data_IF_615774896618
#
_entry.id   IF_615774896618
#
_cell.length_a   1.000
_cell.length_b   1.000
_cell.length_c   1.000
_cell.angle_alpha   90.00
_cell.angle_beta   90.00
_cell.angle_gamma   90.00
#
_symmetry.space_group_name_H-M   'P 1'
#
loop_
_entity.id
_entity.type
_entity.pdbx_description
1 polymer ?
#
# COMPACT_ATOMS: atom_id res chain seq x y z
N UNK A 1 7.96 12.21 -16.40
CA UNK A 1 8.74 13.64 -17.31
C UNK A 1 9.39 13.47 -18.69
N UNK A 2 9.57 14.06 -19.07
CA UNK A 2 9.39 14.44 -20.82
C UNK A 2 11.07 14.18 -20.45
N UNK A 3 11.30 13.06 -21.27
CA UNK A 3 13.29 13.05 -21.07
C UNK A 3 14.07 13.69 -22.18
N UNK A 4 13.61 14.75 -22.56
CA UNK A 4 14.06 15.58 -23.18
C UNK A 4 13.48 17.06 -22.62
N UNK A 5 14.63 17.46 -22.44
CA UNK A 5 14.54 19.18 -21.64
C UNK A 5 14.04 20.29 -22.59
N UNK A 6 13.13 20.30 -21.66
CA UNK A 6 12.72 21.94 -23.02
C UNK A 6 13.76 22.59 -23.68
N UNK A 7 13.42 22.85 -24.33
CA UNK A 7 14.61 23.37 -25.63
C UNK A 7 15.98 22.43 -26.09
N UNK A 8 15.34 21.30 -25.88
CA UNK A 8 15.95 20.21 -26.55
C UNK A 8 15.62 19.10 -27.87
N UNK A 9 16.28 18.91 -28.92
CA UNK A 9 15.79 18.28 -29.84
C UNK A 9 16.74 16.56 -29.97
N UNK A 10 15.66 15.83 -30.21
CA UNK A 10 16.63 14.17 -30.18
C UNK A 10 16.15 13.95 -31.61
N UNK A 11 17.68 13.63 -32.60
CA UNK A 11 17.57 13.87 -33.57
C UNK A 11 17.63 11.98 -33.91
N UNK A 12 16.52 11.00 -34.33
CA UNK A 12 16.55 9.90 -34.79
C UNK A 12 16.85 10.08 -35.63
N UNK A 13 18.07 9.06 -36.22
CA UNK A 13 18.41 8.98 -37.71
C UNK A 13 17.65 7.30 -38.11
N UNK A 14 16.99 7.49 -39.08
CA UNK A 14 16.77 6.35 -39.45
C UNK A 14 17.49 5.24 -39.94
N UNK A 15 18.46 4.40 -39.05
CA UNK A 15 18.84 3.39 -38.94
C UNK A 15 18.13 2.18 -40.08
N UNK A 16 18.03 2.11 -41.04
CA UNK A 16 17.42 0.96 -41.50
C UNK A 16 18.33 -0.08 -41.48
N UNK A 17 18.15 -0.90 -40.53
CA UNK A 17 18.59 -2.08 -40.66
C UNK A 17 18.51 -3.04 -41.26
N UNK A 18 19.12 -3.80 -41.92
CA UNK A 18 19.58 -4.74 -42.76
C UNK A 18 18.47 -5.92 -42.99
N UNK A 19 17.37 -5.66 -41.94
CA UNK A 19 15.85 -6.46 -42.05
C UNK A 19 14.96 -5.67 -42.69
N UNK A 20 15.26 -4.17 -42.83
CA UNK A 20 14.08 -3.53 -42.95
C UNK A 20 12.77 -2.66 -42.50
N UNK A 21 13.70 -2.92 -40.96
CA UNK A 21 12.72 -1.91 -39.86
C UNK A 21 12.91 -0.77 -39.56
N UNK A 22 12.09 0.01 -39.65
CA UNK A 22 12.62 1.58 -39.03
C UNK A 22 12.55 1.74 -37.50
N UNK A 23 13.50 2.71 -36.98
CA UNK A 23 13.67 2.60 -35.45
C UNK A 23 12.58 3.27 -34.92
N UNK A 24 11.39 2.87 -34.18
CA UNK A 24 10.18 3.94 -33.86
C UNK A 24 10.89 3.78 -31.82
N UNK A 25 10.57 4.58 -31.83
CA UNK A 25 10.31 5.66 -30.31
C UNK A 25 9.01 5.62 -29.80
N UNK A 26 8.90 4.39 -29.29
CA UNK A 26 7.28 3.98 -28.44
C UNK A 26 7.58 4.48 -27.18
N UNK A 27 7.01 6.20 -26.49
CA UNK A 27 7.03 6.05 -25.49
C UNK A 27 5.99 6.24 -24.53
N UNK A 28 6.53 4.44 -24.58
CA UNK A 28 4.93 3.24 -23.36
C UNK A 28 5.66 3.71 -22.38
N UNK A 29 4.86 4.56 -21.39
CA UNK A 29 4.79 4.86 -20.02
C UNK A 29 4.23 3.17 -19.50
N UNK A 30 4.75 2.39 -18.35
CA UNK A 30 4.44 1.86 -18.10
C UNK A 30 3.05 2.58 -17.24
N UNK A 31 1.97 1.08 -17.50
CA UNK A 31 0.34 1.62 -16.20
C UNK A 31 1.22 1.73 -14.47
N UNK A 32 0.65 3.08 -14.17
CA UNK A 32 0.75 3.44 -12.68
C UNK A 32 0.45 3.81 -11.97
N UNK A 33 -0.17 3.16 -10.77
CA UNK A 33 -1.35 3.37 -9.91
C UNK A 33 -0.69 4.96 -9.76
N UNK A 34 -1.96 5.69 -9.28
CA UNK A 34 -1.78 6.63 -8.53
C UNK A 34 -1.86 6.83 -7.09
N UNK A 35 -2.22 6.01 -6.04
CA UNK A 35 -2.63 5.50 -4.70
C UNK A 35 -2.22 4.34 -4.71
N UNK A 36 -2.22 4.20 -3.52
CA UNK A 36 -2.21 3.42 -2.90
C UNK A 36 -2.60 3.15 -1.12
N UNK A 37 -3.67 2.15 -0.57
CA UNK A 37 -3.51 2.10 0.69
C UNK A 37 -4.12 0.94 1.76
N UNK A 38 -2.99 0.57 2.57
CA UNK A 38 -3.61 -0.09 3.93
C UNK A 38 -5.08 0.23 4.45
N UNK A 39 -6.19 -0.25 3.96
CA UNK A 39 -7.37 -0.07 4.88
C UNK A 39 -7.53 -0.66 6.16
N UNK A 40 -7.99 0.38 6.98
CA UNK A 40 -9.34 -0.43 8.11
C UNK A 40 -10.24 0.28 8.46
N UNK A 41 -11.22 -0.16 8.83
CA UNK A 41 -11.96 0.33 9.46
C UNK A 41 -12.04 0.40 11.21
N UNK A 42 -12.19 1.91 11.25
CA UNK A 42 -12.20 2.08 12.87
C UNK A 42 -13.64 2.55 13.35
N UNK A 43 -14.11 1.35 14.53
CA UNK A 43 -15.24 1.93 15.33
C UNK A 43 -16.37 0.81 14.86
N UNK A 44 -17.29 0.57 15.00
CA UNK A 44 -18.55 0.29 14.59
C UNK A 44 -20.01 0.50 14.19
N UNK A 45 -20.78 0.18 13.19
CA UNK A 45 -22.02 0.85 12.98
C UNK A 45 -21.51 2.11 12.40
N UNK A 46 -22.91 3.01 12.34
CA UNK A 46 -23.10 3.98 11.50
C UNK A 46 -22.21 5.16 11.70
N UNK A 47 -21.19 5.16 12.93
CA UNK A 47 -19.91 5.91 13.14
C UNK A 47 -18.64 5.11 12.35
N UNK A 48 -18.94 4.45 12.29
CA UNK A 48 -17.16 3.78 11.48
C UNK A 48 -16.35 4.08 10.51
N UNK A 49 -15.18 4.92 10.60
CA UNK A 49 -14.32 4.82 9.38
C UNK A 49 -13.59 4.44 9.15
N UNK A 50 -13.84 4.90 7.52
CA UNK A 50 -12.38 3.65 6.83
C UNK A 50 -11.49 4.75 6.10
N UNK A 51 -9.98 4.11 7.56
CA UNK A 51 -9.02 4.83 7.29
C UNK A 51 -7.68 4.44 6.60
N UNK A 52 -6.76 5.21 5.95
CA UNK A 52 -6.33 4.38 5.32
C UNK A 52 -4.78 5.09 5.31
N UNK A 53 -3.83 3.74 5.85
CA UNK A 53 -2.10 4.08 5.91
C UNK A 53 -1.62 4.19 3.99
N UNK A 54 -0.87 5.19 3.58
CA UNK A 54 -0.41 5.35 2.18
C UNK A 54 0.63 4.23 2.10
N UNK A 55 0.57 3.30 0.74
CA UNK A 55 1.80 2.94 0.38
C UNK A 55 2.25 3.61 -0.77
N UNK A 56 3.34 3.74 -0.61
CA UNK A 56 4.35 4.75 -1.18
C UNK A 56 4.32 3.73 -2.28
N UNK A 57 4.10 4.40 -3.76
CA UNK A 57 3.68 3.71 -5.11
C UNK A 57 5.45 3.46 -5.90
N UNK A 58 6.34 4.43 -4.94
CA UNK A 58 7.61 4.64 -5.91
C UNK A 58 8.94 4.00 -5.04
N UNK A 59 8.28 3.07 -4.00
CA UNK A 59 9.51 3.01 -2.83
C UNK A 59 10.80 2.01 -3.52
N UNK A 60 12.08 2.95 -4.09
CA UNK A 60 13.09 1.68 -3.80
C UNK A 60 12.91 1.48 -2.61
N UNK A 61 13.55 -0.35 -3.08
CA UNK A 61 13.68 -1.06 -2.05
C UNK A 61 14.03 -0.94 -0.66
N UNK A 62 15.19 0.38 -0.62
CA UNK A 62 15.27 0.61 0.21
C UNK A 62 15.09 1.76 1.25
N UNK A 63 13.60 2.41 1.06
CA UNK A 63 13.04 3.15 1.46
C UNK A 63 12.19 2.74 2.69
N UNK A 64 11.67 2.80 3.87
CA UNK A 64 10.54 2.31 4.40
C UNK A 64 9.41 2.23 3.62
N UNK A 65 8.48 1.08 3.27
CA UNK A 65 7.43 1.34 2.82
C UNK A 65 5.89 1.65 3.65
N UNK A 66 4.68 2.16 3.35
CA UNK A 66 3.80 2.41 4.58
C UNK A 66 3.89 1.09 5.62
N UNK A 67 3.37 1.59 6.58
CA UNK A 67 3.59 0.73 7.48
C UNK A 67 2.32 0.73 8.08
N UNK A 68 1.18 -0.46 8.20
CA UNK A 68 0.17 -0.50 8.77
C UNK A 68 0.51 -1.03 10.45
N UNK A 69 0.40 -0.50 11.06
CA UNK A 69 0.70 -0.21 12.41
C UNK A 69 -0.62 -0.93 13.33
N UNK A 70 -1.77 -1.45 12.96
CA UNK A 70 -3.32 -1.72 13.46
C UNK A 70 -2.96 -2.96 13.38
N UNK A 71 -3.65 -3.46 14.28
CA UNK A 71 -4.13 -4.90 14.53
C UNK A 71 -4.62 -5.33 12.99
N UNK A 72 -4.22 -7.19 12.81
CA UNK A 72 -4.76 -7.73 11.83
C UNK A 72 -6.62 -7.70 11.55
N UNK A 73 -7.35 -7.60 10.92
CA UNK A 73 -8.89 -7.52 10.73
C UNK A 73 -8.99 -6.34 9.95
N UNK A 74 -10.64 -6.17 10.60
CA UNK A 74 -11.49 -4.71 10.84
C UNK A 74 -11.35 -4.06 9.21
N UNK A 75 -11.33 -5.24 7.96
CA UNK A 75 -11.26 -4.46 6.55
C UNK A 75 -12.77 -4.53 6.65
N UNK A 76 -13.17 -3.75 4.99
CA UNK A 76 -14.16 -3.96 4.20
C UNK A 76 -15.01 -5.16 3.83
N UNK A 77 -13.89 -6.16 3.75
CA UNK A 77 -14.16 -7.79 3.39
C UNK A 77 -14.41 -8.67 4.17
N UNK A 78 -14.36 -8.39 5.43
CA UNK A 78 -14.96 -8.99 7.32
C UNK A 78 -14.02 -9.75 7.60
N UNK A 79 -14.79 -10.91 8.29
CA UNK A 79 -14.02 -12.00 9.09
C UNK A 79 -13.16 -12.71 8.12
N UNK A 80 -11.69 -12.87 9.19
CA UNK A 80 -10.91 -13.64 8.50
C UNK A 80 -9.83 -13.44 7.43
N UNK A 81 -9.96 -11.94 7.28
CA UNK A 81 -9.18 -11.25 6.36
C UNK A 81 -8.32 -10.15 7.55
N UNK A 82 -6.98 -9.97 7.07
CA UNK A 82 -6.20 -9.86 8.25
C UNK A 82 -5.82 -7.98 7.61
N UNK A 83 -5.45 -8.20 6.17
CA UNK A 83 -5.30 -6.53 5.99
C UNK A 83 -6.34 -6.47 4.55
N UNK A 84 -6.69 -5.05 3.86
CA UNK A 84 -6.69 -4.65 2.80
C UNK A 84 -5.88 -3.71 2.08
N UNK A 85 -5.04 -3.73 1.20
CA UNK A 85 -4.75 -3.42 0.24
C UNK A 85 -6.03 -2.29 -1.20
N UNK A 86 -5.91 -1.18 -1.24
CA UNK A 86 -6.79 -0.97 -2.16
C UNK A 86 -5.65 -0.02 -3.42
N UNK A 87 -5.51 -0.29 -4.44
CA UNK A 87 -5.35 0.56 -5.11
C UNK A 87 -5.49 1.36 -6.03
N UNK A 88 -5.63 2.57 -6.51
CA UNK A 88 -6.14 3.37 -7.24
C UNK A 88 -5.09 3.57 -8.73
N UNK A 89 -6.03 3.70 -9.62
CA UNK A 89 -5.42 3.65 -11.18
C UNK A 89 -6.27 5.10 -11.59
N UNK A 90 -5.44 5.87 -12.77
CA UNK A 90 -5.82 6.88 -13.38
C UNK A 90 -7.19 6.68 -14.45
N UNK A 91 -7.03 5.59 -15.04
CA UNK A 91 -8.06 5.07 -15.90
C UNK A 91 -8.81 3.92 -15.22
N UNK A 92 -9.88 3.02 -15.70
CA UNK A 92 -10.08 1.64 -15.60
C UNK A 92 -9.03 0.88 -15.98
N UNK A 93 -8.40 -0.54 -15.35
CA UNK A 93 -7.11 -1.36 -15.65
C UNK A 93 -8.11 -2.59 -16.25
N UNK A 94 -7.59 -3.94 -16.67
CA UNK A 94 -7.75 -4.98 -16.38
C UNK A 94 -6.32 -5.85 -16.26
N UNK A 95 -6.27 -7.09 -15.33
CA UNK A 95 -5.35 -8.01 -14.65
C UNK A 95 -5.77 -9.09 -14.66
N UNK A 96 -4.55 -9.90 -15.04
CA UNK A 96 -4.59 -11.41 -14.94
C UNK A 96 -4.68 -11.84 -13.76
N UNK A 97 -4.09 -11.71 -12.71
CA UNK A 97 -3.73 -12.62 -11.51
C UNK A 97 -3.10 -11.28 -10.30
N UNK A 98 -3.50 -11.80 -9.18
CA UNK A 98 -2.82 -10.97 -8.19
C UNK A 98 -1.96 -11.90 -6.97
N UNK A 99 -0.97 -11.68 -6.99
CA UNK A 99 0.27 -13.07 -6.32
C UNK A 99 1.01 -12.13 -5.09
N UNK A 100 1.32 -12.58 -3.53
CA UNK A 100 2.21 -12.06 -3.11
C UNK A 100 3.18 -12.79 -3.34
N UNK A 101 4.84 -11.50 -3.63
CA UNK A 101 5.62 -12.22 -4.34
C UNK A 101 6.89 -12.20 -2.53
N UNK A 102 6.77 -11.52 -1.82
CA UNK A 102 7.19 -11.87 -0.63
C UNK A 102 6.62 -11.40 0.67
N UNK A 103 6.82 -11.54 1.70
CA UNK A 103 6.61 -11.06 3.00
C UNK A 103 5.53 -11.79 4.15
N UNK A 104 5.55 -13.07 3.98
CA UNK A 104 4.57 -13.43 5.00
C UNK A 104 3.03 -13.31 4.76
N UNK A 105 2.48 -13.12 3.84
CA UNK A 105 1.40 -12.59 3.44
C UNK A 105 0.66 -13.69 1.95
N UNK A 106 -0.35 -14.00 2.44
CA UNK A 106 -1.56 -14.90 1.46
C UNK A 106 -2.72 -13.92 0.87
N UNK A 107 -2.66 -13.81 -0.45
CA UNK A 107 -4.09 -12.91 -0.99
C UNK A 107 -5.05 -14.22 -1.18
N UNK A 108 -5.78 -13.68 -0.28
CA UNK A 108 -6.91 -14.48 0.06
C UNK A 108 -7.94 -14.14 -1.57
N UNK A 109 -8.46 -12.90 -1.51
CA UNK A 109 -9.47 -12.56 -2.94
C UNK A 109 -9.12 -11.16 -3.39
N UNK A 110 -9.47 -11.17 -4.68
CA UNK A 110 -9.15 -9.39 -5.47
C UNK A 110 -10.38 -8.83 -6.11
N UNK A 111 -10.51 -7.74 -6.19
CA UNK A 111 -11.46 -7.23 -7.21
C UNK A 111 -11.22 -6.40 -7.74
N UNK A 112 -12.12 -5.61 -9.05
CA UNK A 112 -11.54 -4.60 -9.77
C UNK A 112 -11.27 -4.78 -11.13
N UNK A 113 -11.02 -5.77 -11.37
CA UNK A 113 -11.07 -6.10 -12.91
C UNK A 113 -11.71 -5.20 -13.74
N UNK A 114 -11.22 -4.22 -14.80
CA UNK A 114 -12.25 -3.75 -15.77
C UNK A 114 -12.71 -2.08 -14.75
N UNK A 115 -11.68 -1.73 -13.53
CA UNK A 115 -12.21 -0.97 -12.56
C UNK A 115 -10.61 0.04 -12.51
N UNK A 116 -11.03 1.45 -11.94
CA UNK A 116 -9.92 2.15 -11.94
C UNK A 116 -9.34 2.15 -10.07
N UNK A 117 -9.98 1.26 -9.99
CA UNK A 117 -9.99 0.73 -8.06
C UNK A 117 -10.00 -0.59 -8.14
N UNK A 118 -8.51 -1.42 -7.39
CA UNK A 118 -8.47 -2.62 -7.38
C UNK A 118 -8.19 -2.56 -5.71
N UNK A 119 -8.95 -3.45 -5.05
CA UNK A 119 -8.98 -4.41 -4.19
C UNK A 119 -8.41 -5.45 -4.02
N UNK A 120 -7.54 -5.71 -2.95
CA UNK A 120 -6.66 -7.22 -2.33
C UNK A 120 -6.88 -7.14 -0.61
N UNK A 121 -7.21 -8.89 -0.41
CA UNK A 121 -7.83 -8.85 0.44
C UNK A 121 -6.44 -9.78 1.15
N UNK A 122 -6.00 -10.08 2.35
CA UNK A 122 -4.58 -10.49 2.81
C UNK A 122 -5.04 -11.15 4.07
N UNK A 123 -4.66 -12.77 3.76
CA UNK A 123 -4.95 -13.27 5.21
C UNK A 123 -3.40 -13.99 5.22
N UNK A 124 -3.05 -14.79 6.41
CA UNK A 124 -1.54 -15.00 6.85
C UNK A 124 -0.72 -13.95 6.82
N UNK A 125 -1.16 -12.78 7.47
CA UNK A 125 0.12 -11.06 7.52
C UNK A 125 0.68 -11.33 8.43
N UNK A 126 2.26 -11.39 8.71
CA UNK A 126 3.08 -11.73 9.38
C UNK A 126 3.51 -10.24 10.09
N UNK A 127 3.31 -10.38 11.20
CA UNK A 127 3.54 -9.00 11.51
C UNK A 127 5.55 -8.61 11.57
N UNK A 128 5.81 -7.98 11.56
CA UNK A 128 7.57 -7.47 11.14
C UNK A 128 8.12 -7.43 9.74
N UNK A 129 7.38 -8.06 9.23
CA UNK A 129 7.34 -8.30 7.68
C UNK A 129 6.76 -7.22 6.96
N UNK A 130 7.88 -6.66 5.43
CA UNK A 130 7.74 -6.23 4.56
C UNK A 130 6.78 -7.29 3.19
N UNK A 131 5.63 -7.10 3.16
CA UNK A 131 4.45 -8.17 2.29
C UNK A 131 4.79 -6.92 0.55
N UNK A 132 5.02 -7.45 -0.05
CA UNK A 132 4.71 -6.87 -1.77
C UNK A 132 3.73 -8.21 -2.26
N UNK A 133 2.91 -6.94 -2.87
CA UNK A 133 1.28 -7.66 -3.52
C UNK A 133 2.36 -7.49 -5.14
N UNK A 134 2.21 -8.11 -5.86
CA UNK A 134 2.16 -7.45 -7.42
C UNK A 134 0.85 -8.08 -8.49
N UNK A 135 0.42 -7.13 -9.28
CA UNK A 135 -0.96 -7.39 -10.33
C UNK A 135 -0.23 -7.73 -11.40
N UNK A 136 -0.50 -8.78 -11.99
CA UNK A 136 -0.19 -9.44 -13.37
C UNK A 136 -0.45 -9.14 -14.37
N UNK A 137 0.32 -8.60 -15.28
CA UNK A 137 -0.34 -8.21 -16.35
C UNK A 137 -1.90 -7.19 -16.34
N UNK A 138 -1.24 -6.10 -15.61
CA UNK A 138 -2.10 -5.03 -15.83
C UNK A 138 -1.82 -4.25 -16.60
N UNK A 139 -3.25 -3.74 -17.70
CA UNK A 139 -3.56 -3.03 -18.99
C UNK A 139 -4.47 -1.98 -18.49
N UNK A 140 -4.14 -1.30 -18.97
CA UNK A 140 -4.99 0.35 -19.01
C UNK A 140 -5.51 0.93 -20.92
N UNK A 141 -5.87 -0.31 -21.50
CA UNK A 141 -6.39 -0.23 -22.92
C UNK A 141 -4.99 0.20 -23.47
N UNK A 142 -3.59 0.78 -23.77
CA UNK A 142 -2.73 1.12 -24.13
C UNK A 142 -1.00 0.33 -23.51
N UNK A 143 -0.66 0.30 -22.33
CA UNK A 143 -0.01 -0.12 -21.84
C UNK A 143 -0.23 -1.35 -21.46
N UNK A 144 1.05 -2.69 -21.21
CA UNK A 144 0.82 -3.61 -20.03
C UNK A 144 2.24 -3.75 -19.57
N UNK A 145 1.86 -4.05 -18.26
CA UNK A 145 3.13 -4.28 -17.02
C UNK A 145 2.49 -5.06 -15.63
N UNK A 146 3.40 -5.28 -14.84
CA UNK A 146 2.93 -5.86 -13.51
C UNK A 146 3.14 -4.12 -12.61
N UNK A 147 2.35 -4.40 -11.81
CA UNK A 147 2.18 -3.56 -10.98
C UNK A 147 2.47 -3.99 -9.43
N UNK A 148 3.73 -3.58 -8.50
CA UNK A 148 3.47 -3.96 -7.34
C UNK A 148 3.11 -3.08 -6.32
N UNK A 149 3.13 -3.61 -5.02
CA UNK A 149 2.80 -2.55 -3.46
C UNK A 149 3.48 -3.04 -3.06
N UNK A 150 4.37 -2.54 -2.02
CA UNK A 150 4.75 -3.05 -0.83
C UNK A 150 4.29 -2.28 0.39
N UNK A 151 3.73 -2.94 1.31
CA UNK A 151 3.14 -2.74 2.53
C UNK A 151 4.31 -3.04 3.71
N UNK A 152 4.73 -2.55 4.70
CA UNK A 152 5.12 -2.53 6.38
C UNK A 152 4.39 -3.07 7.20
N UNK A 153 3.88 -4.64 7.86
CA UNK A 153 3.45 -4.52 8.76
C UNK A 153 4.31 -4.52 10.11
N UNK A 154 4.27 -3.77 11.05
CA UNK A 154 4.68 -3.28 12.49
C UNK A 154 3.75 -3.02 13.06
N UNK A 155 2.74 -3.64 14.08
CA UNK A 155 1.80 -3.30 14.91
C UNK A 155 2.54 -2.54 16.38
N UNK A 156 2.08 -1.75 16.45
CA UNK A 156 2.39 -0.38 17.54
C UNK A 156 3.63 0.78 16.66
N UNK A 157 3.78 0.07 15.59
CA UNK A 157 4.64 1.67 14.90
C UNK A 157 3.91 2.85 14.06
N UNK A 158 3.52 3.36 15.33
CA UNK A 158 2.39 4.51 14.96
C UNK A 158 3.06 5.69 13.94
N UNK A 159 4.27 5.77 14.36
CA UNK A 159 5.53 6.61 13.86
C UNK A 159 6.13 6.26 12.38
N UNK A 160 6.03 5.48 12.04
CA UNK A 160 6.06 4.67 10.70
C UNK A 160 8.04 4.71 10.55
N UNK A 161 8.75 4.48 12.08
CA UNK A 161 9.93 4.22 12.06
C UNK A 161 10.55 3.10 11.55
N UNK A 162 9.82 1.85 11.57
CA UNK A 162 10.61 0.71 11.39
C UNK A 162 10.66 -0.17 12.97
N UNK A 163 10.50 0.37 13.81
CA UNK A 163 10.75 -0.21 14.98
C UNK A 163 10.12 0.74 16.01
N UNK A 164 9.31 -0.52 16.79
CA UNK A 164 8.28 0.04 17.89
C UNK A 164 9.07 0.25 19.42
N UNK A 165 8.94 1.90 19.68
CA UNK A 165 9.82 2.08 20.75
C UNK A 165 9.22 2.63 21.61
N UNK A 166 9.87 3.79 22.83
CA UNK A 166 9.24 4.88 23.86
C UNK A 166 8.33 5.78 23.31
N UNK A 167 8.82 6.41 21.76
CA UNK A 167 7.76 7.12 21.22
C UNK A 167 6.82 6.96 20.19
N UNK A 168 6.84 5.64 20.29
CA UNK A 168 5.21 5.12 19.84
C UNK A 168 4.23 5.36 20.58
N UNK A 169 4.64 4.54 22.13
CA UNK A 169 3.63 4.38 23.36
C UNK A 169 3.66 5.98 23.64
N UNK A 170 4.22 6.67 23.78
CA UNK A 170 4.63 8.35 24.29
C UNK A 170 3.33 9.30 23.56
N UNK A 171 3.52 8.76 21.86
CA UNK A 171 2.72 9.55 20.88
C UNK A 171 0.99 8.89 20.86
N UNK A 172 0.95 7.81 21.07
CA UNK A 172 -0.46 6.82 21.73
C UNK A 172 -1.22 7.30 22.68
N UNK A 173 -0.16 7.67 24.01
CA UNK A 173 -0.97 8.56 25.09
C UNK A 173 -1.15 9.80 24.86
N UNK A 174 -0.77 10.46 24.33
CA UNK A 174 -0.56 12.06 23.80
C UNK A 174 -2.40 12.04 23.43
N UNK A 175 -2.84 11.01 22.39
CA UNK A 175 -3.87 11.24 21.72
C UNK A 175 -4.90 10.09 22.57
N UNK A 176 -4.67 9.82 23.61
CA UNK A 176 -5.41 9.10 24.92
C UNK A 176 -6.95 10.34 25.03
N UNK A 177 -7.80 9.16 24.88
CA UNK A 177 -9.10 10.12 24.92
C UNK A 177 -9.87 11.22 23.71
N UNK A 178 -9.27 11.11 22.70
CA UNK A 178 -9.72 11.50 21.53
C UNK A 178 -10.40 10.46 20.89
N UNK A 179 -11.15 11.04 19.98
CA UNK A 179 -12.44 10.46 18.62
C UNK A 179 -11.07 10.09 17.56
N UNK A 180 -11.68 8.54 17.34
CA UNK A 180 -10.54 8.73 15.63
C UNK A 180 -10.97 9.57 14.33
N UNK A 181 -9.61 10.13 13.72
CA UNK A 181 -9.97 10.63 12.38
C UNK A 181 -8.64 10.60 11.41
N UNK A 182 -9.45 11.07 10.27
CA UNK A 182 -7.29 11.21 9.38
C UNK A 182 -6.57 11.32 9.84
N UNK A 183 -5.91 12.47 10.88
CA UNK A 183 -5.06 12.97 11.33
C UNK A 183 -4.22 12.19 12.56
N UNK A 184 -5.51 11.25 13.23
CA UNK A 184 -4.74 10.35 14.23
C UNK A 184 -5.26 8.89 14.42
N UNK A 185 -5.90 8.69 12.92
CA UNK A 185 -5.98 7.07 12.86
C UNK A 185 -5.22 6.06 13.04
N UNK A 186 -3.74 6.39 13.19
CA UNK A 186 -2.44 5.53 13.35
C UNK A 186 -2.50 5.11 14.60
N UNK A 187 -2.88 5.82 15.74
CA UNK A 187 -2.73 5.46 17.43
C UNK A 187 -4.00 4.95 17.57
N UNK A 188 -5.01 4.85 16.97
CA UNK A 188 -6.10 3.82 17.22
C UNK A 188 -5.66 2.29 16.95
N UNK A 189 -4.66 1.88 17.32
CA UNK A 189 -4.25 0.63 17.27
C UNK A 189 -4.76 -0.73 16.89
N UNK A 190 -5.72 -0.71 18.18
CA UNK A 190 -6.97 -1.60 17.69
C UNK A 190 -7.81 -1.04 16.86
N UNK A 191 -8.04 0.02 16.58
CA UNK A 191 -9.55 0.18 15.31
C UNK A 191 -10.68 0.21 16.16
N UNK A 192 -10.66 0.21 17.51
CA UNK A 192 -12.03 0.69 17.89
C UNK A 192 -12.86 1.78 17.79
N UNK A 193 -12.08 3.13 17.35
CA UNK A 193 -12.91 4.17 17.08
C UNK A 193 -12.71 5.16 17.66
N UNK A 194 -11.91 4.95 19.13
CA UNK A 194 -11.67 6.18 20.08
C UNK A 194 -10.12 5.44 20.50
N UNK A 195 -8.84 6.72 20.82
CA UNK A 195 -7.89 6.00 21.43
C UNK A 195 -7.35 6.10 22.82
N UNK A 196 -7.58 4.96 23.62
CA UNK A 196 -7.10 4.95 24.71
C UNK A 196 -5.93 4.27 24.91
N UNK A 197 -6.46 3.70 26.51
CA UNK A 197 -5.18 2.63 27.35
C UNK A 197 -5.14 1.46 26.52
N UNK A 198 -6.12 0.85 25.70
CA UNK A 198 -5.90 -0.48 24.92
C UNK A 198 -5.01 -0.35 23.87
N UNK A 199 -5.08 1.06 23.07
CA UNK A 199 -3.85 0.84 22.13
C UNK A 199 -2.70 1.41 22.84
N UNK A 200 -2.51 2.19 24.00
CA UNK A 200 -1.55 2.34 25.11
C UNK A 200 -0.79 0.71 25.44
N UNK A 201 -1.65 -0.07 25.77
CA UNK A 201 -1.37 -1.79 26.16
C UNK A 201 -0.82 -2.71 25.22
N UNK A 202 -1.41 -2.27 23.71
CA UNK A 202 -1.17 -2.74 22.49
C UNK A 202 0.48 -2.47 22.17
N UNK A 203 0.32 -0.97 22.17
CA UNK A 203 1.68 -0.49 21.57
C UNK A 203 3.22 -0.98 22.66
N UNK A 204 2.63 -1.16 23.90
CA UNK A 204 3.65 -1.41 24.95
C UNK A 204 4.25 -2.94 24.69
N UNK A 205 3.09 -3.96 24.41
CA UNK A 205 3.68 -4.75 23.91
C UNK A 205 4.68 -5.38 22.91
N UNK A 206 4.41 -4.89 22.11
CA UNK A 206 4.99 -4.56 20.89
C UNK A 206 6.33 -3.76 20.58
N UNK A 207 7.07 -3.23 22.13
CA UNK A 207 8.03 -2.47 22.03
C UNK A 207 9.63 -3.26 21.68
N UNK A 208 10.40 -2.90 21.09
CA UNK A 208 11.40 -3.29 20.52
C UNK A 208 11.28 -4.23 19.45
N UNK A 209 10.35 -4.40 18.72
CA UNK A 209 10.01 -5.49 17.29
C UNK A 209 10.82 -4.13 16.36
N UNK A 210 11.07 -5.06 15.02
CA UNK A 210 11.37 -4.08 14.10
C UNK A 210 10.89 -4.63 12.69
N UNK A 211 10.80 -3.86 11.83
CA UNK A 211 10.32 -4.72 10.13
C UNK A 211 11.38 -4.73 9.38
N UNK A 212 11.45 -6.37 9.31
CA UNK A 212 12.37 -6.98 8.29
C UNK A 212 12.10 -7.35 7.22
#
# INVERSE_FOLDING_TARGET
ADIIPKGAGAVVRKAQTSDGHSAFWTNAFPVQAIDAASIKIHGTGTGAQTLGVTLPLNTQFNTIPGIECRVPGLTLAGAGIDDQIVITFPTPVTFSNVISTSGGASVDSFSGNGSSIVTINLKNVVNTRKTTVTLLGVNDGQNTNDVAVQMGVLLGDVNATGGVDKNDVSAVQKHSGQKVNQGNFRFDVNATGGIDGADVSVTQGQTRTSLR
#
